data_IF_674633694794
#
_entry.id   IF_674633694794
#
_cell.length_a   1.000
_cell.length_b   1.000
_cell.length_c   1.000
_cell.angle_alpha   90.00
_cell.angle_beta   90.00
_cell.angle_gamma   90.00
#
_symmetry.space_group_name_H-M   'P 1'
#
loop_
_entity.id
_entity.type
_entity.pdbx_description
1 polymer ?
#
# COMPACT_ATOMS: atom_id res chain seq x y z
N UNK A 1 -1.98 -18.19 14.13
CA UNK A 1 -1.09 -16.69 14.46
C UNK A 1 0.37 -16.91 13.86
N UNK A 2 1.15 -16.91 13.07
CA UNK A 2 2.36 -17.20 12.81
C UNK A 2 3.52 -16.29 13.55
N UNK A 3 4.35 -16.54 14.23
CA UNK A 3 5.18 -15.94 14.94
C UNK A 3 6.41 -15.41 13.92
N UNK A 4 6.51 -15.55 12.75
CA UNK A 4 6.98 -15.26 11.62
C UNK A 4 6.24 -13.98 10.97
N UNK A 5 4.94 -13.92 10.77
CA UNK A 5 4.15 -12.53 10.70
C UNK A 5 4.99 -11.79 11.92
N UNK A 6 4.32 -12.23 13.07
CA UNK A 6 4.53 -10.73 14.08
C UNK A 6 5.82 -9.97 13.78
N UNK A 7 6.85 -10.81 13.50
CA UNK A 7 8.34 -10.50 13.85
C UNK A 7 8.02 -9.98 11.94
N UNK A 8 7.84 -9.67 11.40
CA UNK A 8 8.04 -9.34 10.29
C UNK A 8 6.78 -7.80 10.05
N UNK A 9 5.96 -7.65 11.32
CA UNK A 9 5.02 -6.68 11.50
C UNK A 9 5.91 -5.94 12.64
N UNK A 10 6.89 -6.71 13.35
CA UNK A 10 7.29 -5.49 14.19
C UNK A 10 8.50 -4.67 13.66
N UNK A 11 9.03 -5.59 12.43
CA UNK A 11 10.18 -4.96 11.89
C UNK A 11 10.14 -3.89 10.62
N UNK A 12 8.79 -3.94 10.52
CA UNK A 12 8.33 -2.78 9.49
C UNK A 12 7.90 -1.55 10.10
N UNK A 13 7.48 -1.63 11.60
CA UNK A 13 7.11 -0.32 12.58
C UNK A 13 8.55 0.14 12.61
N UNK A 14 9.19 -1.07 12.72
CA UNK A 14 10.87 -0.08 13.38
C UNK A 14 11.72 0.75 12.27
N UNK A 15 10.89 0.08 11.21
CA UNK A 15 11.85 0.74 10.06
C UNK A 15 11.07 1.77 9.41
N UNK A 16 9.90 2.04 10.16
CA UNK A 16 9.00 3.30 10.21
C UNK A 16 7.86 2.70 8.67
N UNK A 17 7.95 1.68 8.15
CA UNK A 17 6.34 1.61 7.48
C UNK A 17 5.20 0.79 8.15
N UNK A 18 4.04 1.71 7.83
CA UNK A 18 2.77 1.28 8.10
C UNK A 18 2.24 0.47 7.09
N UNK A 19 1.98 -0.52 7.36
CA UNK A 19 1.08 -2.00 6.42
C UNK A 19 -0.70 -1.67 6.29
N UNK A 20 -1.02 -1.99 5.45
CA UNK A 20 -2.79 -2.31 5.03
C UNK A 20 -2.68 -2.50 3.54
N UNK A 21 -3.81 -2.50 3.34
CA UNK A 21 -4.98 -2.41 1.72
C UNK A 21 -4.31 -1.62 0.96
N UNK A 22 -4.25 -1.28 -0.30
CA UNK A 22 -4.33 -0.36 -1.53
C UNK A 22 -5.69 -0.32 -2.01
N UNK A 23 -6.17 1.24 -1.66
CA UNK A 23 -7.41 1.58 -2.14
C UNK A 23 -6.92 2.39 -3.27
N UNK A 24 -7.80 2.31 -4.29
CA UNK A 24 -7.71 2.86 -5.19
C UNK A 24 -8.66 3.66 -6.02
N UNK A 25 -8.69 4.65 -6.81
CA UNK A 25 -9.65 5.79 -7.42
C UNK A 25 -9.55 6.34 -8.23
N UNK A 26 -9.85 5.27 -9.65
CA UNK A 26 -9.40 5.94 -10.58
C UNK A 26 -10.31 7.40 -11.12
N UNK A 27 -10.93 7.75 -10.49
CA UNK A 27 -12.20 8.34 -11.36
C UNK A 27 -11.90 9.62 -10.51
N UNK A 28 -11.20 9.72 -9.24
CA UNK A 28 -10.67 10.31 -8.00
C UNK A 28 -9.33 10.61 -8.53
N UNK A 29 -8.24 9.64 -9.34
CA UNK A 29 -6.98 9.77 -9.05
C UNK A 29 -6.29 9.75 -7.78
N UNK A 30 -6.92 9.01 -6.79
CA UNK A 30 -6.14 8.85 -5.29
C UNK A 30 -6.40 7.35 -5.27
N UNK A 31 -4.78 7.21 -4.49
CA UNK A 31 -4.20 5.95 -3.57
C UNK A 31 -4.47 6.04 -2.55
N UNK A 32 -4.95 5.52 -1.70
CA UNK A 32 -4.94 5.36 -0.05
C UNK A 32 -4.78 4.01 0.51
N UNK A 33 -4.10 3.77 1.40
CA UNK A 33 -3.76 2.72 2.65
C UNK A 33 -4.85 2.63 3.65
N UNK A 34 -5.67 1.37 2.88
CA UNK A 34 -6.73 0.80 4.07
C UNK A 34 -5.73 0.49 5.14
N UNK A 35 -5.77 1.10 6.42
CA UNK A 35 -5.16 0.14 7.92
C UNK A 35 -5.95 -0.74 8.45
N UNK A 36 -5.26 -1.31 9.36
CA UNK A 36 -6.29 -2.55 10.40
C UNK A 36 -7.66 -2.02 10.89
N UNK A 37 -7.42 -0.76 11.40
CA UNK A 37 -8.38 -0.25 11.72
C UNK A 37 -9.50 0.71 11.10
N UNK A 38 -9.88 0.36 9.64
CA UNK A 38 -10.02 0.71 8.69
C UNK A 38 -10.27 2.18 8.25
N UNK A 39 -9.54 2.80 9.01
CA UNK A 39 -8.90 4.03 8.55
C UNK A 39 -8.01 4.09 7.19
N UNK A 40 -8.67 5.21 6.60
CA UNK A 40 -7.59 5.17 4.92
C UNK A 40 -6.51 5.82 5.18
N UNK A 41 -5.19 6.33 5.37
CA UNK A 41 -4.45 7.28 5.03
C UNK A 41 -3.83 6.93 3.24
N UNK A 42 -4.28 8.76 2.86
CA UNK A 42 -3.99 8.90 1.67
C UNK A 42 -2.32 9.12 1.41
N UNK A 43 -2.02 8.38 -0.08
CA UNK A 43 -0.73 8.64 -0.35
C UNK A 43 -0.61 9.92 -1.17
N UNK A 44 0.47 10.04 -1.40
CA UNK A 44 1.20 10.84 -2.97
C UNK A 44 2.34 10.33 -3.19
N UNK A 45 2.74 10.70 -4.36
CA UNK A 45 4.53 10.98 -5.04
C UNK A 45 5.46 11.10 -3.53
N UNK A 46 5.21 11.45 -2.53
CA UNK A 46 6.29 11.47 -1.79
C UNK A 46 6.34 10.56 -1.09
N UNK A 47 5.45 9.67 -0.67
CA UNK A 47 5.41 7.88 -0.30
C UNK A 47 6.47 6.95 -0.73
N UNK A 48 7.01 5.87 -0.05
CA UNK A 48 7.61 4.73 -0.57
C UNK A 48 6.56 4.36 -0.23
N UNK A 49 6.19 3.59 -1.65
CA UNK A 49 4.67 2.60 -1.58
C UNK A 49 5.38 1.27 -2.25
N UNK A 50 5.35 0.07 -1.38
CA UNK A 50 5.46 -1.25 -1.82
C UNK A 50 4.33 -1.88 -1.72
N UNK A 51 4.33 -2.65 -2.77
CA UNK A 51 3.59 -3.56 -2.91
C UNK A 51 3.51 -5.58 -3.06
N UNK A 52 2.62 -6.09 -1.97
CA UNK A 52 3.49 -7.69 -1.98
C UNK A 52 2.56 -7.81 -3.10
N UNK A 53 3.76 -8.66 -4.28
CA UNK A 53 3.39 -9.37 -5.14
C UNK A 53 4.66 -10.49 -5.56
N UNK A 54 3.36 -12.16 -4.67
CA UNK A 54 4.41 -13.34 -4.63
C UNK A 54 4.94 -13.28 -3.42
N UNK A 55 4.40 -12.97 -2.61
CA UNK A 55 5.28 -13.44 -1.12
C UNK A 55 6.35 -12.13 -1.09
N UNK A 56 6.59 -11.18 -2.02
CA UNK A 56 7.78 -10.39 -1.80
C UNK A 56 6.93 -8.64 -2.10
N UNK A 57 7.63 -7.79 -0.97
CA UNK A 57 7.18 -6.17 -1.33
C UNK A 57 8.18 -5.63 -2.60
N UNK A 58 7.01 -5.16 -3.04
CA UNK A 58 8.29 -4.72 -4.38
C UNK A 58 7.11 -3.24 -4.91
N UNK A 59 8.55 -2.59 -4.52
CA UNK A 59 8.22 -0.59 -4.89
C UNK A 59 7.41 -0.57 -6.13
N UNK A 60 6.89 0.44 -5.87
CA UNK A 60 6.06 0.93 -6.85
C UNK A 60 5.94 2.39 -6.60
N UNK A 61 5.68 3.16 -7.82
CA UNK A 61 5.39 4.69 -7.84
C UNK A 61 3.72 4.83 -8.11
N UNK A 62 3.47 6.09 -7.37
CA UNK A 62 1.93 6.52 -6.86
C UNK A 62 1.28 5.93 -8.78
N UNK A 63 1.99 6.73 -9.23
CA UNK A 63 1.63 6.76 -10.96
C UNK A 63 1.66 5.37 -11.26
N UNK A 64 2.45 4.50 -11.14
CA UNK A 64 2.01 3.33 -11.63
C UNK A 64 0.88 2.52 -11.32
N UNK A 65 0.58 2.79 -9.87
CA UNK A 65 -0.23 2.39 -8.96
C UNK A 65 -1.85 2.51 -9.78
N UNK A 66 -1.75 4.15 -10.14
CA UNK A 66 -3.40 4.82 -11.34
C UNK A 66 -3.29 4.26 -12.83
N UNK A 67 -2.28 3.99 -13.32
CA UNK A 67 -1.99 3.35 -14.70
C UNK A 67 -2.27 1.52 -15.01
N UNK A 68 -2.31 1.37 -13.57
CA UNK A 68 -1.97 -0.05 -13.35
C UNK A 68 -3.89 -0.48 -13.45
N UNK A 69 -4.11 -1.02 -14.72
CA UNK A 69 -5.59 -0.96 -15.08
C UNK A 69 -5.73 -2.90 -15.96
N UNK A 70 -6.58 -3.14 -15.05
CA UNK A 70 -7.18 -5.37 -15.32
C UNK A 70 -7.75 -5.23 -16.91
N UNK A 71 -8.20 -5.92 -18.10
CA UNK A 71 -8.48 -5.57 -18.93
C UNK A 71 -9.84 -4.85 -18.92
N UNK A 72 -10.63 -5.33 -17.78
CA UNK A 72 -11.94 -4.77 -16.86
C UNK A 72 -12.24 -3.32 -17.13
N UNK A 73 -10.58 -2.18 -17.05
CA UNK A 73 -10.67 -1.25 -16.27
C UNK A 73 -10.06 -1.21 -14.98
N UNK A 74 -10.73 -2.14 -13.90
CA UNK A 74 -9.89 -2.05 -12.53
C UNK A 74 -9.06 -1.50 -11.98
N UNK A 75 -8.39 -1.07 -11.54
CA UNK A 75 -7.25 -0.72 -10.68
C UNK A 75 -6.31 -2.12 -10.08
N UNK A 76 -5.24 -2.35 -10.70
CA UNK A 76 -4.66 -3.87 -11.27
C UNK A 76 -3.85 -4.02 -9.56
N UNK A 77 -3.50 -2.78 -8.94
CA UNK A 77 -3.00 -3.54 -7.55
C UNK A 77 -3.71 -3.37 -6.72
N UNK A 78 -5.38 -2.74 -6.87
CA UNK A 78 -6.56 -2.13 -5.52
C UNK A 78 -6.84 -3.58 -4.60
N UNK A 79 -6.86 -2.98 -3.09
CA UNK A 79 -7.53 -4.74 -2.58
C UNK A 79 -5.67 -5.61 -2.51
N UNK A 80 -4.75 -5.38 -2.80
CA UNK A 80 -3.64 -5.54 -2.65
C UNK A 80 -2.88 -5.23 -0.93
N UNK A 81 -2.31 -6.14 -0.49
CA UNK A 81 -1.56 -6.02 0.86
C UNK A 81 -0.57 -4.81 0.02
N UNK A 82 -0.10 -4.21 0.93
CA UNK A 82 0.96 -3.12 1.07
C UNK A 82 1.69 -2.46 2.00
N UNK A 83 3.30 -1.91 2.37
CA UNK A 83 3.81 -1.14 3.55
C UNK A 83 4.22 0.44 2.85
N UNK A 84 4.18 0.99 3.21
CA UNK A 84 4.47 2.70 2.97
C UNK A 84 4.62 3.10 3.91
N UNK A 85 6.15 3.94 3.43
CA UNK A 85 6.73 4.68 4.02
C UNK A 85 7.11 6.36 4.31
N UNK A 86 6.95 7.14 4.87
CA UNK A 86 7.00 8.83 4.18
C UNK A 86 6.57 9.91 5.42
N UNK A 87 6.12 10.78 5.39
CA UNK A 87 5.93 11.92 6.32
C UNK A 87 3.91 11.76 6.12
N UNK A 88 3.58 11.13 7.42
CA UNK A 88 1.81 11.40 7.09
C UNK A 88 1.68 12.99 7.57
N UNK A 89 0.61 13.35 7.04
CA UNK A 89 0.18 14.79 7.38
C UNK A 89 -0.57 14.16 8.78
N UNK A 90 -0.22 15.28 9.76
CA UNK A 90 -0.41 15.05 11.62
C UNK A 90 -1.86 15.39 11.70
#
# INVERSE_FOLDING_TARGET
>A
MDLSQHMKETANIIDGYISGRLVINLDEFTVGLQRENNSIALLNEQHQIEVMQWGNYVPKRFQQLLDARTLEGWPGYAGLDARVKGEWDK
#
